data_IF_700034308902
#
_entry.id   IF_700034308902
#
_cell.length_a   1.000
_cell.length_b   1.000
_cell.length_c   1.000
_cell.angle_alpha   90.00
_cell.angle_beta   90.00
_cell.angle_gamma   90.00
#
_symmetry.space_group_name_H-M   'P 1'
#
loop_
_entity.id
_entity.type
_entity.pdbx_description
1 polymer ?
#
# COMPACT_ATOMS: atom_id res chain seq x y z
N UNK A 1 -3.71 6.31 -5.45
CA UNK A 1 -4.76 6.53 -4.66
C UNK A 1 -4.72 5.77 -2.89
N UNK A 2 -4.35 5.90 -2.16
CA UNK A 2 -5.07 5.19 -0.99
C UNK A 2 -5.98 5.55 -0.41
N UNK A 3 -7.45 5.34 -1.70
CA UNK A 3 -8.39 5.96 -0.85
C UNK A 3 -9.31 5.35 -2.47
N UNK A 4 -10.61 5.13 -1.86
CA UNK A 4 -12.09 4.99 -3.22
C UNK A 4 -12.35 6.00 -3.04
N UNK A 5 -12.53 6.60 -4.97
CA UNK A 5 -13.46 7.69 -5.25
C UNK A 5 -14.66 7.81 -4.52
N UNK A 6 -15.02 6.65 -4.19
CA UNK A 6 -16.56 6.92 -3.91
C UNK A 6 -16.76 7.82 -2.30
N UNK A 7 -15.56 7.74 -1.72
CA UNK A 7 -15.31 8.58 -0.06
C UNK A 7 -15.31 9.47 -0.62
N UNK A 8 -14.60 10.19 -1.43
CA UNK A 8 -14.49 11.54 -1.51
C UNK A 8 -15.95 12.44 -2.09
N UNK A 9 -16.14 13.71 -0.44
CA UNK A 9 -17.26 14.35 -0.47
C UNK A 9 -16.71 15.38 -1.32
N UNK A 10 -17.75 15.52 -2.10
CA UNK A 10 -17.92 16.93 -3.35
C UNK A 10 -19.46 17.53 -3.00
N UNK A 11 -19.48 18.36 -3.73
CA UNK A 11 -20.91 19.38 -3.65
C UNK A 11 -22.41 18.01 -3.82
N UNK A 12 -22.22 17.02 -5.06
CA UNK A 12 -23.56 16.21 -5.09
C UNK A 12 -23.76 15.41 -3.28
N UNK A 13 -22.89 15.23 -3.00
CA UNK A 13 -22.67 14.25 -2.03
C UNK A 13 -22.50 14.89 -0.35
N UNK A 14 -22.87 16.08 -0.47
CA UNK A 14 -22.12 16.79 0.88
C UNK A 14 -22.81 16.87 2.20
N UNK A 15 -24.26 16.44 1.97
CA UNK A 15 -25.71 15.97 3.08
C UNK A 15 -25.48 14.43 3.65
N UNK A 16 -23.85 13.75 2.79
CA UNK A 16 -23.80 12.38 3.48
C UNK A 16 -22.82 13.05 4.73
N UNK A 17 -21.90 14.12 4.79
CA UNK A 17 -21.17 14.37 6.18
C UNK A 17 -22.14 14.91 7.15
N UNK A 18 -22.15 14.12 8.36
CA UNK A 18 -23.28 14.38 9.12
C UNK A 18 -22.42 15.46 10.19
N UNK A 19 -21.24 15.97 10.59
CA UNK A 19 -20.12 16.19 11.46
C UNK A 19 -19.30 17.26 10.81
N UNK A 20 -19.20 18.51 11.66
CA UNK A 20 -18.14 19.73 11.25
C UNK A 20 -16.54 19.69 12.31
N UNK A 21 -16.68 18.57 12.31
CA UNK A 21 -15.07 18.43 13.09
C UNK A 21 -14.50 16.82 12.86
N UNK A 22 -14.67 16.74 11.43
CA UNK A 22 -14.02 15.67 11.19
C UNK A 22 -12.75 16.02 10.26
N UNK A 23 -11.84 15.54 10.87
CA UNK A 23 -10.31 16.10 9.95
C UNK A 23 -10.38 14.86 8.63
N UNK A 24 -9.74 15.79 8.15
CA UNK A 24 -9.43 15.29 6.65
C UNK A 24 -8.81 16.08 5.69
N UNK A 25 -8.20 15.23 4.00
CA UNK A 25 -7.74 15.95 3.53
C UNK A 25 -8.80 16.82 2.26
N UNK A 26 -8.45 18.34 2.02
CA UNK A 26 -9.03 18.92 1.27
C UNK A 26 -8.34 19.54 -0.13
N UNK A 27 -9.08 19.87 -1.39
CA UNK A 27 -8.71 19.92 -2.74
C UNK A 27 -9.51 20.23 -3.83
N UNK A 28 -9.20 20.75 -4.65
CA UNK A 28 -10.20 21.16 -5.92
C UNK A 28 -9.39 20.26 -6.83
N UNK A 29 -9.03 19.10 -6.59
CA UNK A 29 -8.64 18.08 -7.76
C UNK A 29 -8.35 16.93 -6.96
N UNK A 30 -8.15 15.72 -7.72
CA UNK A 30 -8.13 14.14 -7.02
C UNK A 30 -6.68 14.29 -6.74
N UNK A 31 -5.67 15.10 -7.47
CA UNK A 31 -4.29 15.18 -7.85
C UNK A 31 -3.77 15.50 -6.31
N UNK A 32 -4.82 16.91 -6.20
CA UNK A 32 -4.52 17.85 -5.17
C UNK A 32 -4.47 16.90 -3.74
N UNK A 33 -5.55 16.26 -3.69
CA UNK A 33 -6.16 15.57 -2.23
C UNK A 33 -4.85 14.22 -2.38
N UNK A 34 -4.46 13.61 -3.62
CA UNK A 34 -3.20 12.38 -3.45
C UNK A 34 -2.06 12.93 -3.16
N UNK A 35 -1.45 14.23 -3.58
CA UNK A 35 -0.06 14.85 -3.39
C UNK A 35 -0.51 15.19 -1.67
N UNK A 36 -1.31 15.67 -1.29
CA UNK A 36 -1.60 15.72 0.11
C UNK A 36 -1.75 14.83 1.47
N UNK A 37 -1.92 13.50 0.52
CA UNK A 37 -2.19 12.15 1.39
C UNK A 37 -0.62 11.90 1.41
N UNK A 38 0.27 11.72 0.09
CA UNK A 38 1.82 11.47 -0.04
C UNK A 38 2.70 12.23 0.75
N UNK A 39 2.35 13.46 1.45
CA UNK A 39 2.98 14.58 2.28
C UNK A 39 2.69 13.87 3.61
N UNK A 40 1.70 13.75 3.95
CA UNK A 40 0.90 12.80 5.41
C UNK A 40 1.56 12.33 5.74
N UNK A 41 1.74 10.96 4.44
CA UNK A 41 2.16 9.76 5.08
C UNK A 41 3.91 10.09 5.02
N UNK A 42 4.66 10.99 4.10
CA UNK A 42 5.82 11.54 4.75
C UNK A 42 6.18 12.13 5.67
N UNK A 43 5.04 11.96 6.68
CA UNK A 43 5.82 13.17 8.16
C UNK A 43 5.30 14.00 8.08
N UNK A 44 4.60 14.78 7.33
CA UNK A 44 4.23 16.11 7.46
C UNK A 44 2.54 16.39 7.94
N UNK A 45 2.43 15.91 9.02
CA UNK A 45 1.16 15.76 10.02
C UNK A 45 0.27 17.23 9.74
N UNK A 46 1.03 18.49 9.59
CA UNK A 46 -0.01 19.80 9.41
C UNK A 46 -0.62 19.87 8.23
N UNK A 47 -0.83 19.28 7.61
CA UNK A 47 -1.62 18.96 6.26
C UNK A 47 -3.16 18.55 6.58
N UNK A 48 -3.04 17.97 7.84
CA UNK A 48 -4.57 17.46 8.19
C UNK A 48 -5.28 18.56 8.74
N UNK A 49 -6.60 18.99 8.21
CA UNK A 49 -7.38 20.27 8.65
C UNK A 49 -8.79 19.47 8.82
N UNK A 50 -9.47 20.12 9.90
CA UNK A 50 -10.55 19.84 10.39
C UNK A 50 -11.86 20.50 9.30
N UNK A 51 -12.62 19.90 9.03
CA UNK A 51 -13.74 20.48 8.18
C UNK A 51 -14.59 21.40 8.88
N UNK A 52 -14.70 22.54 8.93
CA UNK A 52 -15.54 23.87 9.84
C UNK A 52 -16.83 24.22 9.03
N UNK A 53 -16.83 23.96 8.16
CA UNK A 53 -17.93 24.26 6.99
C UNK A 53 -18.41 23.37 6.11
N UNK A 54 -19.72 23.31 5.40
CA UNK A 54 -20.11 22.93 4.58
C UNK A 54 -21.58 24.24 3.70
N UNK A 55 -21.08 24.37 2.41
CA UNK A 55 -21.50 25.34 2.15
C UNK A 55 -22.62 24.99 0.91
N UNK A 56 -23.86 25.20 0.81
CA UNK A 56 -25.31 24.92 -0.26
C UNK A 56 -24.88 25.60 -1.45
N UNK A 57 -24.52 26.43 -1.63
CA UNK A 57 -24.68 27.39 -2.98
C UNK A 57 -23.21 27.51 -3.75
N UNK A 58 -22.42 26.20 -3.83
CA UNK A 58 -21.38 25.91 -4.96
C UNK A 58 -20.61 24.89 -4.90
N UNK A 59 -19.64 24.29 -5.63
CA UNK A 59 -18.70 23.23 -6.03
C UNK A 59 -17.90 23.73 -5.21
N UNK A 60 -17.37 24.51 -4.62
CA UNK A 60 -16.56 24.56 -3.21
C UNK A 60 -17.43 24.91 -2.10
N UNK A 61 -17.74 23.67 -1.69
CA UNK A 61 -18.31 23.61 -0.49
C UNK A 61 -17.91 23.50 0.87
N UNK A 62 -16.93 22.56 0.57
CA UNK A 62 -15.90 22.18 1.77
C UNK A 62 -14.88 23.38 2.61
N UNK A 63 -15.08 23.62 3.56
CA UNK A 63 -14.03 24.91 4.29
C UNK A 63 -13.37 24.60 5.61
N UNK A 64 -12.49 24.16 5.67
CA UNK A 64 -11.55 24.20 7.26
C UNK A 64 -11.33 25.61 7.34
N UNK A 65 -10.94 26.21 9.18
CA UNK A 65 -10.55 27.52 9.29
C UNK A 65 -9.23 26.86 10.16
N UNK A 66 -8.71 27.67 9.73
CA UNK A 66 -6.90 27.68 10.33
C UNK A 66 -7.34 28.25 11.59
N UNK A 67 -6.98 27.57 12.85
CA UNK A 67 -6.78 28.37 14.17
C UNK A 67 -5.27 28.73 14.37
N UNK A 68 -5.33 29.95 14.53
CA UNK A 68 -4.18 30.68 14.86
C UNK A 68 -3.82 30.76 16.69
N UNK A 69 -3.42 29.75 17.11
CA UNK A 69 -3.23 29.85 18.41
C UNK A 69 -2.68 30.91 19.40
N UNK A 70 -1.65 31.92 18.27
CA UNK A 70 -1.04 32.98 18.97
C UNK A 70 -2.02 34.13 19.19
N UNK A 71 -2.90 34.26 18.36
CA UNK A 71 -4.38 35.30 18.31
C UNK A 71 -5.63 34.65 18.88
N UNK A 72 -5.78 33.79 19.07
CA UNK A 72 -7.31 33.32 19.44
C UNK A 72 -7.94 33.51 18.11
N UNK A 73 -7.67 33.45 16.90
CA UNK A 73 -8.58 33.89 15.86
C UNK A 73 -8.40 32.70 14.80
N UNK A 74 -9.57 32.92 14.31
CA UNK A 74 -9.65 31.86 13.23
C UNK A 74 -9.44 32.91 12.41
N UNK A 75 -8.48 32.84 11.19
CA UNK A 75 -7.77 33.26 9.84
C UNK A 75 -8.23 32.23 8.67
N UNK A 76 -8.66 33.26 7.95
CA UNK A 76 -8.24 31.98 6.04
C UNK A 76 -9.98 30.75 6.15
N UNK A 77 -10.51 31.51 5.59
CA UNK A 77 -11.50 30.18 5.19
C UNK A 77 -11.10 29.77 3.67
N UNK A 78 -10.60 29.02 3.26
CA UNK A 78 -10.56 28.20 1.85
C UNK A 78 -11.43 27.81 2.21
N UNK A 79 -12.33 27.32 0.12
CA UNK A 79 -13.45 26.44 0.28
C UNK A 79 -13.10 26.08 -0.86
N UNK A 80 -13.26 24.14 -0.95
CA UNK A 80 -12.83 23.30 -1.83
C UNK A 80 -13.64 22.54 -2.48
N UNK A 81 -13.44 22.04 -3.51
CA UNK A 81 -14.31 20.96 -4.17
C UNK A 81 -15.09 20.00 -3.52
N UNK A 82 -13.77 19.54 -2.67
CA UNK A 82 -13.81 17.98 -2.66
C UNK A 82 -12.93 18.36 -1.04
N UNK A 83 -13.89 17.18 -0.17
CA UNK A 83 -13.16 16.77 1.19
C UNK A 83 -13.28 15.26 0.97
N UNK A 84 -12.07 14.80 1.47
CA UNK A 84 -11.85 13.41 2.16
C UNK A 84 -11.44 13.29 3.38
N UNK A 85 -12.34 12.47 4.20
CA UNK A 85 -12.14 12.31 5.77
C UNK A 85 -11.18 11.04 5.54
N UNK A 86 -10.47 11.73 6.93
CA UNK A 86 -9.09 10.81 7.30
C UNK A 86 -9.60 9.08 7.21
N UNK A 87 -10.21 8.66 8.03
CA UNK A 87 -10.96 7.40 8.13
C UNK A 87 -11.35 6.67 6.85
N UNK A 88 -11.47 7.55 5.72
CA UNK A 88 -11.52 6.54 4.07
C UNK A 88 -10.12 6.53 3.51
N UNK A 89 -9.09 7.17 4.25
CA UNK A 89 -7.64 6.79 3.39
C UNK A 89 -7.20 5.67 4.49
N UNK A 90 -7.10 4.76 3.09
CA UNK A 90 -6.69 3.27 3.44
C UNK A 90 -5.00 3.29 3.77
N UNK A 91 -4.82 3.43 5.38
CA UNK A 91 -3.56 3.21 6.22
C UNK A 91 -2.56 2.55 4.97
N UNK A 92 -1.38 3.14 4.35
CA UNK A 92 -0.48 2.37 4.42
C UNK A 92 0.26 1.22 5.18
N UNK A 93 0.00 -0.01 5.31
CA UNK A 93 -0.09 -1.27 6.51
C UNK A 93 2.03 -0.67 6.23
N UNK A 94 2.34 -0.68 7.29
CA UNK A 94 3.71 -0.41 7.40
C UNK A 94 4.30 -2.04 6.00
N UNK A 95 4.75 -1.54 5.07
CA UNK A 95 5.44 -2.37 4.18
C UNK A 95 6.32 -3.43 5.09
N UNK A 96 5.51 -4.19 4.92
CA UNK A 96 6.15 -5.85 5.46
C UNK A 96 7.61 -5.89 4.93
N UNK A 97 8.31 -5.86 6.10
CA UNK A 97 9.69 -6.22 5.25
C UNK A 97 9.84 -7.82 4.97
N UNK A 98 10.75 -7.50 4.05
CA UNK A 98 11.05 -9.18 3.24
C UNK A 98 12.36 -9.64 3.14
N UNK A 99 13.34 -10.23 4.35
CA UNK A 99 14.59 -10.95 3.67
C UNK A 99 14.15 -11.88 2.29
N UNK A 100 15.07 -12.46 1.68
CA UNK A 100 14.97 -13.48 0.34
C UNK A 100 14.98 -14.82 1.42
N UNK A 101 14.70 -15.76 1.03
CA UNK A 101 14.88 -17.25 1.09
C UNK A 101 16.06 -17.43 1.33
N UNK A 102 16.47 -18.36 2.51
CA UNK A 102 17.56 -19.05 3.01
C UNK A 102 17.86 -19.95 2.53
N UNK A 103 16.83 -20.97 2.90
CA UNK A 103 17.19 -21.62 2.16
C UNK A 103 15.66 -22.76 1.49
N UNK A 104 15.79 -23.55 0.44
CA UNK A 104 14.85 -24.17 -0.38
C UNK A 104 13.93 -24.73 0.37
N UNK A 105 13.88 -25.18 1.84
CA UNK A 105 12.87 -25.25 2.98
C UNK A 105 12.13 -24.20 3.07
N UNK A 106 12.27 -23.14 3.32
CA UNK A 106 11.30 -22.03 3.59
C UNK A 106 10.89 -21.63 2.50
N UNK A 107 11.51 -21.78 1.05
CA UNK A 107 10.23 -21.80 -0.07
C UNK A 107 9.32 -22.69 0.04
N UNK A 108 9.96 -24.30 0.58
CA UNK A 108 8.92 -25.10 0.26
C UNK A 108 7.63 -25.43 1.34
N UNK A 109 8.39 -24.54 2.63
CA UNK A 109 7.21 -24.63 3.80
C UNK A 109 6.05 -23.79 3.12
N UNK A 110 6.25 -22.69 2.25
CA UNK A 110 5.24 -21.75 1.85
C UNK A 110 4.33 -22.14 0.81
N UNK A 111 4.86 -22.84 0.18
CA UNK A 111 4.57 -23.69 -1.33
C UNK A 111 3.52 -24.94 -0.66
N UNK A 112 3.94 -25.60 -0.11
CA UNK A 112 3.07 -26.99 0.57
C UNK A 112 2.72 -26.66 2.10
N UNK A 113 2.43 -25.79 2.46
CA UNK A 113 1.84 -25.31 3.86
C UNK A 113 2.44 -26.73 4.36
N UNK A 114 1.54 -27.04 5.78
CA UNK A 114 1.38 -28.10 6.22
C UNK A 114 2.09 -29.82 5.80
N UNK A 115 2.06 -29.80 4.03
CA UNK A 115 2.42 -30.98 3.64
C UNK A 115 3.82 -30.81 3.03
N UNK A 116 4.21 -29.99 3.58
CA UNK A 116 5.93 -30.15 3.18
C UNK A 116 7.02 -30.85 3.84
N UNK A 117 6.56 -31.68 5.14
CA UNK A 117 7.17 -32.64 5.77
C UNK A 117 7.46 -33.60 4.48
N UNK A 118 6.53 -34.33 3.28
CA UNK A 118 6.48 -34.88 2.59
C UNK A 118 6.81 -33.99 1.06
N UNK A 119 7.00 -33.45 0.96
CA UNK A 119 7.45 -32.76 -0.32
C UNK A 119 8.60 -31.39 -0.18
N UNK A 120 9.31 -31.59 -1.31
CA UNK A 120 10.39 -30.63 -1.23
C UNK A 120 10.86 -30.36 -2.60
N UNK A 121 10.89 -28.85 -2.72
CA UNK A 121 11.03 -28.27 -4.03
C UNK A 121 12.71 -28.82 -3.96
N UNK A 122 13.19 -28.50 -5.05
CA UNK A 122 14.32 -28.64 -5.69
C UNK A 122 14.32 -28.89 -7.46
N UNK A 123 15.80 -29.09 -7.78
CA UNK A 123 15.70 -28.65 -9.41
C UNK A 123 14.95 -29.78 -9.56
N UNK A 124 14.32 -29.08 -11.30
CA UNK A 124 13.06 -30.34 -11.82
C UNK A 124 11.83 -30.00 -11.32
N UNK A 125 11.79 -28.98 -10.17
CA UNK A 125 10.15 -28.38 -10.38
C UNK A 125 10.03 -27.41 -10.77
N UNK A 126 8.88 -26.81 -10.55
CA UNK A 126 8.28 -25.76 -11.39
C UNK A 126 7.72 -25.12 -10.53
N UNK A 127 7.43 -23.82 -10.56
CA UNK A 127 7.06 -22.27 -10.33
C UNK A 127 6.06 -21.61 -11.43
N UNK A 128 4.76 -21.22 -10.45
CA UNK A 128 4.00 -20.00 -11.61
C UNK A 128 4.79 -18.86 -10.62
N UNK A 129 4.88 -17.99 -11.72
CA UNK A 129 5.48 -16.53 -11.18
C UNK A 129 4.91 -15.73 -11.89
N UNK A 130 5.23 -14.16 -11.41
CA UNK A 130 4.88 -13.02 -11.83
C UNK A 130 5.83 -11.89 -11.60
N UNK A 131 5.25 -10.61 -12.84
CA UNK A 131 6.36 -9.68 -12.49
C UNK A 131 5.73 -8.77 -11.56
N UNK A 132 6.24 -8.08 -10.30
CA UNK A 132 5.69 -7.11 -9.71
C UNK A 132 5.87 -6.15 -10.61
N UNK A 133 4.34 -5.65 -10.41
CA UNK A 133 4.09 -4.24 -11.40
C UNK A 133 3.57 -4.21 -12.70
N UNK A 134 3.43 -5.84 -12.83
CA UNK A 134 2.57 -5.89 -13.71
C UNK A 134 1.91 -7.26 -14.16
N UNK A 135 0.41 -7.02 -13.82
CA UNK A 135 -0.22 -8.27 -12.99
C UNK A 135 -0.64 -9.06 -14.16
N UNK A 136 -0.49 -8.85 -15.58
CA UNK A 136 -1.04 -9.99 -16.44
C UNK A 136 0.37 -10.42 -17.26
N UNK A 137 1.77 -10.40 -16.78
CA UNK A 137 2.78 -11.26 -17.08
C UNK A 137 2.84 -12.39 -15.79
N UNK A 138 3.08 -13.64 -16.11
CA UNK A 138 2.37 -14.87 -15.63
C UNK A 138 3.65 -16.10 -16.49
N UNK A 139 4.48 -16.31 -15.57
CA UNK A 139 5.40 -17.42 -16.13
C UNK A 139 5.61 -18.68 -15.30
N UNK A 140 5.51 -20.08 -16.09
CA UNK A 140 6.17 -21.17 -15.10
C UNK A 140 7.14 -20.92 -15.45
N UNK A 141 8.42 -21.21 -14.44
CA UNK A 141 9.62 -21.77 -14.17
C UNK A 141 9.99 -22.94 -13.96
N UNK A 142 10.87 -23.83 -14.77
CA UNK A 142 11.74 -24.58 -13.92
C UNK A 142 12.67 -24.13 -12.72
N UNK A 143 12.78 -24.71 -11.59
CA UNK A 143 13.85 -24.95 -11.57
C UNK A 143 14.78 -25.76 -11.58
N UNK A 144 16.06 -25.19 -12.52
CA UNK A 144 16.83 -25.42 -13.16
C UNK A 144 18.66 -25.88 -12.50
N UNK A 145 18.31 -24.80 -11.48
CA UNK A 145 19.52 -24.48 -10.78
C UNK A 145 19.90 -23.93 -9.56
N UNK A 146 20.04 -24.21 -8.64
CA UNK A 146 20.51 -24.04 -7.35
C UNK A 146 21.74 -23.27 -6.70
N UNK A 147 21.82 -22.10 -6.28
CA UNK A 147 23.09 -21.61 -6.01
C UNK A 147 23.36 -21.28 -4.47
N UNK A 148 24.33 -22.11 -3.61
CA UNK A 148 24.96 -21.76 -2.24
C UNK A 148 26.10 -21.62 -1.97
N UNK A 149 25.84 -20.59 -0.98
CA UNK A 149 27.28 -20.02 0.27
C UNK A 149 27.02 -20.66 1.27
N UNK A 150 27.90 -21.75 2.08
CA UNK A 150 28.09 -22.83 2.66
C UNK A 150 26.49 -23.37 3.01
N UNK A 151 25.47 -22.70 3.47
CA UNK A 151 23.97 -23.44 3.79
C UNK A 151 23.36 -22.70 3.17
N UNK A 152 23.85 -21.30 3.16
CA UNK A 152 22.30 -20.29 2.38
C UNK A 152 22.44 -19.92 0.72
N UNK A 153 20.69 -20.66 0.87
CA UNK A 153 20.28 -19.80 -0.58
C UNK A 153 20.61 -18.73 -0.88
N UNK A 154 21.92 -18.81 -1.80
CA UNK A 154 22.09 -17.34 -2.62
C UNK A 154 21.46 -16.99 -4.12
N UNK A 155 21.26 -18.30 -4.49
CA UNK A 155 20.87 -18.02 -5.87
C UNK A 155 19.84 -18.92 -6.61
N UNK A 156 19.22 -18.80 -7.54
CA UNK A 156 18.30 -19.77 -8.34
C UNK A 156 17.82 -19.63 -9.52
N UNK A 157 18.31 -20.52 -10.86
CA UNK A 157 18.29 -20.20 -12.00
C UNK A 157 19.29 -19.46 -12.45
N UNK A 158 20.65 -19.74 -11.34
CA UNK A 158 21.67 -18.38 -12.05
C UNK A 158 21.43 -16.86 -11.43
N UNK A 159 20.19 -16.62 -10.81
CA UNK A 159 19.82 -15.41 -10.53
C UNK A 159 19.85 -15.13 -8.59
N UNK A 160 20.41 -14.12 -8.18
CA UNK A 160 20.23 -14.36 -6.75
C UNK A 160 18.98 -13.66 -5.92
N UNK A 161 18.95 -14.59 -5.26
CA UNK A 161 17.73 -14.27 -4.29
C UNK A 161 16.92 -13.46 -3.83
N UNK A 162 17.72 -12.07 -3.73
CA UNK A 162 17.40 -10.51 -3.54
C UNK A 162 16.88 -10.33 -5.03
N UNK A 163 17.03 -10.63 -6.03
CA UNK A 163 16.69 -10.18 -7.13
C UNK A 163 15.15 -10.93 -7.43
N UNK A 164 15.23 -12.05 -6.90
CA UNK A 164 13.42 -12.78 -6.85
C UNK A 164 13.19 -11.86 -6.25
N UNK A 165 13.29 -11.70 -5.19
CA UNK A 165 12.28 -11.24 -3.75
C UNK A 165 12.50 -9.65 -4.51
N UNK A 166 12.78 -8.95 -5.30
CA UNK A 166 12.73 -7.74 -5.62
C UNK A 166 11.94 -7.48 -6.83
N UNK A 167 12.07 -8.51 -7.74
CA UNK A 167 11.27 -8.39 -9.12
C UNK A 167 9.93 -9.20 -8.87
N UNK A 168 9.65 -10.09 -8.13
CA UNK A 168 8.82 -11.11 -8.47
C UNK A 168 7.95 -11.76 -7.39
N UNK A 169 6.81 -12.60 -7.92
CA UNK A 169 6.06 -13.39 -6.83
C UNK A 169 5.98 -14.71 -7.49
N UNK A 170 5.39 -15.42 -6.37
CA UNK A 170 5.32 -16.72 -7.17
C UNK A 170 3.81 -17.17 -6.07
N UNK A 171 2.89 -18.10 -7.18
CA UNK A 171 1.58 -18.65 -6.71
C UNK A 171 1.90 -19.70 -5.36
N UNK A 172 1.65 -19.03 -4.62
CA UNK A 172 1.34 -20.25 -3.79
C UNK A 172 0.29 -20.57 -2.80
N UNK A 173 -1.05 -21.28 -2.28
CA UNK A 173 -2.34 -21.23 -1.74
C UNK A 173 -3.40 -20.21 -2.73
N UNK A 174 -3.66 -20.43 -4.35
CA UNK A 174 -4.22 -19.53 -4.73
C UNK A 174 -3.44 -17.97 -4.63
N UNK A 175 -2.86 -17.63 -3.48
CA UNK A 175 -2.17 -16.32 -3.56
C UNK A 175 -1.00 -15.93 -4.32
N UNK A 176 -0.70 -14.21 -4.59
CA UNK A 176 0.90 -14.78 -4.69
C UNK A 176 1.51 -13.78 -3.87
N UNK A 177 2.54 -14.58 -3.50
CA UNK A 177 3.82 -14.49 -2.18
C UNK A 177 4.54 -14.07 -2.89
N UNK A 178 5.73 -12.66 -1.96
CA UNK A 178 6.93 -12.40 -2.47
C UNK A 178 7.99 -13.44 -2.49
N UNK A 179 9.34 -14.18 -2.98
CA UNK A 179 10.21 -14.63 -2.50
C UNK A 179 10.75 -14.28 -1.67
N UNK A 180 10.70 -14.61 -0.65
CA UNK A 180 11.30 -14.28 1.00
C UNK A 180 10.28 -14.56 1.99
N UNK A 181 11.17 -13.84 3.34
CA UNK A 181 10.49 -14.44 4.64
C UNK A 181 10.28 -12.88 4.87
N UNK A 182 8.66 -12.68 5.62
CA UNK A 182 8.33 -11.50 6.40
C UNK A 182 9.09 -11.30 7.63
N UNK A 183 10.15 -10.34 7.86
CA UNK A 183 10.43 -10.11 9.26
C UNK A 183 10.17 -8.91 10.24
N UNK A 184 9.25 -9.91 10.78
CA UNK A 184 9.42 -8.97 12.58
C UNK A 184 9.92 -8.45 12.82
N UNK A 185 10.07 -7.04 12.84
CA UNK A 185 10.58 -6.13 13.67
C UNK A 185 9.96 -6.31 14.88
#
# INVERSE_FOLDING_TARGET
MNFDIKDMKSWANRHDVRTLSVTGFFGNSLSEIDDEIKRYNNGEKDHLHELYQISDNGCYCFGYAMYFADTGAFGGTNNFAFFLPLDAVKKDKPKKKYRPFKSMRELTEIVYSKDWEYNNLSVGDSLLIRRKGDEHYHQNILITSLGYDENDLISMNGRLMQGWLDEFEFLAHCEWRPFGVEEND
#
